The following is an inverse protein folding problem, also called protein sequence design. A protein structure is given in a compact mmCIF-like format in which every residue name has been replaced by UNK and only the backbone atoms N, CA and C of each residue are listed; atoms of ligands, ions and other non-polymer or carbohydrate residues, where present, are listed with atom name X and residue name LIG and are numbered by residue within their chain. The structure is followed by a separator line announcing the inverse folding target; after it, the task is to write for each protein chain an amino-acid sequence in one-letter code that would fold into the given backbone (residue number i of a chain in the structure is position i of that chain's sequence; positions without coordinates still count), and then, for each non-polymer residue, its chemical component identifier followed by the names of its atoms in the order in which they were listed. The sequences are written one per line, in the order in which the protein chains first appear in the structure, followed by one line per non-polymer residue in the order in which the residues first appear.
data_IF_635855989486
#
_entry.id   IF_635855989486
#
_cell.length_a   1.000
_cell.length_b   1.000
_cell.length_c   1.000
_cell.angle_alpha   90.00
_cell.angle_beta   90.00
_cell.angle_gamma   90.00
#
_symmetry.space_group_name_H-M   'P 1'
#
loop_
_entity.id
_entity.type
_entity.pdbx_description
1 polymer ?
#
# COMPACT_ATOMS: atom_id res chain seq x y z
N UNK A 1 10.30 34.33 2.38
CA UNK A 1 9.77 35.49 1.23
C UNK A 1 11.02 35.04 0.20
N UNK A 2 10.26 34.37 -0.86
CA UNK A 2 11.40 33.80 -2.04
C UNK A 2 10.38 34.83 -2.97
N UNK A 3 11.18 35.76 -3.84
CA UNK A 3 10.38 36.70 -4.71
C UNK A 3 10.06 36.27 -6.11
N UNK A 4 8.65 36.33 -6.70
CA UNK A 4 8.09 36.07 -7.76
C UNK A 4 8.95 36.35 -8.72
N UNK A 5 9.67 35.72 -9.92
CA UNK A 5 10.39 36.01 -11.01
C UNK A 5 8.71 36.26 -12.22
N UNK A 6 9.11 36.89 -13.28
CA UNK A 6 7.62 37.37 -14.38
C UNK A 6 8.23 35.62 -15.06
N UNK A 7 6.85 35.12 -15.60
CA UNK A 7 6.67 33.97 -16.31
C UNK A 7 6.85 34.33 -18.21
N UNK A 8 7.70 34.04 -18.66
CA UNK A 8 8.11 34.08 -20.09
C UNK A 8 7.14 33.38 -20.66
N UNK A 9 6.65 33.78 -21.30
CA UNK A 9 5.06 33.55 -22.41
C UNK A 9 5.72 33.24 -23.99
N UNK A 10 6.96 32.03 -23.87
CA UNK A 10 6.85 31.74 -25.50
C UNK A 10 7.62 30.18 -25.52
N UNK A 11 6.55 29.42 -25.38
CA UNK A 11 7.05 28.02 -25.38
C UNK A 11 6.03 27.88 -26.77
N UNK A 12 6.90 26.81 -28.10
CA UNK A 12 6.03 26.52 -29.12
C UNK A 12 5.27 25.27 -29.03
N UNK A 13 4.10 25.09 -29.61
CA UNK A 13 3.39 24.31 -29.34
C UNK A 13 4.02 22.84 -29.28
N UNK A 14 3.92 22.02 -28.47
CA UNK A 14 4.32 20.58 -28.55
C UNK A 14 3.27 19.66 -29.81
N UNK A 15 4.33 19.05 -30.34
CA UNK A 15 3.30 18.17 -31.11
C UNK A 15 2.17 17.10 -30.42
N UNK A 16 1.22 17.38 -30.81
CA UNK A 16 0.04 16.02 -31.02
C UNK A 16 0.69 14.53 -30.98
N UNK A 17 0.09 13.95 -29.88
CA UNK A 17 0.80 12.34 -29.73
C UNK A 17 -0.14 11.59 -31.11
N UNK A 18 0.30 10.70 -31.76
CA UNK A 18 -0.09 9.57 -32.44
C UNK A 18 -1.72 9.50 -32.39
N UNK A 19 -2.95 9.24 -33.13
CA UNK A 19 -4.11 8.93 -32.66
C UNK A 19 -4.00 7.57 -32.22
N UNK A 20 -4.30 7.21 -31.12
CA UNK A 20 -4.76 5.71 -30.40
C UNK A 20 -5.56 4.80 -30.94
N UNK A 21 -4.77 3.76 -31.78
CA UNK A 21 -5.15 2.76 -32.65
C UNK A 21 -5.83 1.82 -31.52
N UNK A 22 -7.15 1.55 -31.56
CA UNK A 22 -7.44 0.92 -30.65
C UNK A 22 -6.81 -0.59 -30.15
N UNK A 23 -6.57 -0.54 -28.52
CA UNK A 23 -6.13 -1.48 -27.75
C UNK A 23 -7.39 -1.91 -27.26
N UNK A 24 -8.02 -3.33 -27.16
CA UNK A 24 -8.95 -3.86 -26.95
C UNK A 24 -9.12 -3.60 -25.61
N UNK A 25 -10.33 -3.31 -24.76
CA UNK A 25 -10.71 -2.57 -23.56
C UNK A 25 -10.20 -3.95 -22.51
N UNK A 26 -8.68 -4.04 -22.13
CA UNK A 26 -8.51 -5.18 -20.77
C UNK A 26 -9.25 -4.59 -19.99
N UNK A 27 -10.64 -5.49 -19.51
CA UNK A 27 -11.21 -4.85 -18.34
C UNK A 27 -9.90 -4.59 -17.20
N UNK A 28 -9.94 -4.11 -16.18
CA UNK A 28 -9.50 -3.33 -15.27
C UNK A 28 -9.83 -4.20 -13.89
N UNK A 29 -9.00 -5.45 -13.76
CA UNK A 29 -9.11 -6.48 -12.49
C UNK A 29 -8.97 -6.16 -11.56
N UNK A 30 -9.94 -5.16 -10.83
CA UNK A 30 -10.56 -4.70 -9.82
C UNK A 30 -11.11 -5.93 -9.51
N UNK A 31 -10.44 -6.71 -8.32
CA UNK A 31 -10.77 -7.66 -6.97
C UNK A 31 -11.58 -7.34 -6.59
N UNK A 32 -13.37 -7.34 -6.09
CA UNK A 32 -13.84 -6.92 -5.33
C UNK A 32 -13.92 -8.61 -4.50
N UNK A 33 -13.39 -9.06 -3.51
CA UNK A 33 -13.90 -9.74 -3.35
C UNK A 33 -15.58 -10.40 -2.51
N UNK A 34 -16.56 -10.18 -3.49
CA UNK A 34 -18.25 -10.33 -2.96
C UNK A 34 -18.85 -9.03 -3.16
N UNK A 35 -20.18 -8.71 -3.00
CA UNK A 35 -20.79 -7.65 -3.23
C UNK A 35 -20.38 -6.46 -2.39
N UNK A 36 -20.64 -5.13 -3.30
CA UNK A 36 -20.14 -4.15 -2.23
C UNK A 36 -21.25 -3.89 -1.24
N UNK A 37 -20.82 -3.88 -0.34
CA UNK A 37 -21.41 -3.77 1.15
C UNK A 37 -21.92 -2.37 0.86
N UNK A 38 -23.52 -1.65 0.85
CA UNK A 38 -24.13 -0.65 1.37
C UNK A 38 -23.49 0.67 1.99
N UNK A 39 -22.83 1.86 1.74
CA UNK A 39 -22.49 2.64 2.90
C UNK A 39 -23.68 3.42 3.94
N UNK A 40 -24.70 3.03 3.43
CA UNK A 40 -25.89 3.52 4.72
C UNK A 40 -25.19 2.66 6.12
N UNK A 41 -24.81 2.22 6.60
CA UNK A 41 -24.66 1.14 7.93
C UNK A 41 -23.91 1.86 8.70
N UNK A 42 -23.10 3.73 8.58
CA UNK A 42 -22.55 3.62 9.50
C UNK A 42 -23.03 4.14 10.77
N UNK A 43 -23.46 3.13 11.74
CA UNK A 43 -23.47 2.87 13.04
C UNK A 43 -21.37 3.47 13.60
N UNK A 44 -21.73 4.71 14.16
CA UNK A 44 -20.37 5.03 14.22
C UNK A 44 -18.86 4.18 15.33
N UNK A 45 -18.35 3.68 14.27
CA UNK A 45 -17.62 2.37 14.95
C UNK A 45 -16.04 3.16 15.56
N UNK A 46 -15.89 2.93 16.58
CA UNK A 46 -14.89 3.03 16.79
C UNK A 46 -13.65 2.71 16.16
N UNK A 47 -12.52 3.58 15.96
CA UNK A 47 -10.94 2.86 15.07
C UNK A 47 -11.32 3.25 13.44
N UNK A 48 -10.86 2.82 12.87
CA UNK A 48 -10.76 2.96 11.65
C UNK A 48 -11.74 2.42 10.59
N UNK A 49 -12.03 3.16 9.48
CA UNK A 49 -13.05 2.54 8.84
C UNK A 49 -12.45 1.71 7.35
N UNK A 50 -11.02 1.28 7.06
CA UNK A 50 -10.23 0.87 6.24
C UNK A 50 -8.96 0.77 7.06
N UNK A 51 -8.61 -0.27 6.28
CA UNK A 51 -6.77 -0.67 6.24
C UNK A 51 -6.28 -0.65 5.30
N UNK A 52 -4.88 -0.33 4.95
CA UNK A 52 -4.67 -0.91 3.66
C UNK A 52 -3.19 -1.80 3.81
N UNK A 53 -3.46 -3.08 4.18
CA UNK A 53 -2.77 -4.28 4.68
C UNK A 53 -1.24 -4.27 3.83
N UNK A 54 -0.90 -3.57 2.68
CA UNK A 54 -0.30 -4.21 2.13
C UNK A 54 0.34 -4.04 0.74
N UNK A 55 0.90 -4.78 0.06
CA UNK A 55 1.87 -5.52 0.50
C UNK A 55 3.39 -4.03 0.34
N UNK A 56 4.10 -4.91 1.18
CA UNK A 56 5.39 -3.26 1.47
C UNK A 56 6.02 -3.38 0.32
N UNK A 57 6.41 -2.39 -0.33
CA UNK A 57 7.53 -2.20 -1.33
C UNK A 57 5.97 -2.31 -2.51
N UNK A 58 4.57 -1.93 -2.52
CA UNK A 58 3.81 -2.10 -3.59
C UNK A 58 3.12 -0.68 -3.70
N UNK A 59 3.50 -0.01 -3.71
CA UNK A 59 2.70 1.41 -3.92
C UNK A 59 1.80 1.60 -2.82
N UNK A 60 1.37 1.91 -1.69
CA UNK A 60 0.96 2.45 -0.29
C UNK A 60 1.32 3.10 0.10
N UNK A 61 2.62 4.28 -0.89
CA UNK A 61 2.96 5.84 -0.40
C UNK A 61 2.29 6.03 -1.38
N UNK A 62 2.19 5.68 -2.60
CA UNK A 62 1.01 6.10 -3.34
C UNK A 62 -0.01 6.44 -3.31
N UNK A 63 -0.79 5.24 -2.87
CA UNK A 63 -2.18 5.41 -1.99
C UNK A 63 -2.32 6.59 -1.27
N UNK A 64 -1.19 6.64 -0.46
CA UNK A 64 -1.59 7.40 1.36
C UNK A 64 -1.21 8.82 0.47
N UNK A 65 -0.63 9.25 -0.33
CA UNK A 65 -0.53 10.50 -0.83
C UNK A 65 -1.34 11.10 -1.76
N UNK A 66 -2.16 10.07 -2.31
CA UNK A 66 -3.68 10.32 -3.17
C UNK A 66 -4.32 10.96 -2.38
N UNK A 67 -4.68 9.79 -1.74
CA UNK A 67 -6.46 9.74 -0.88
C UNK A 67 -5.54 10.97 0.40
N UNK A 68 -4.52 11.36 0.67
CA UNK A 68 -4.74 12.65 1.23
C UNK A 68 -5.20 14.05 0.57
N UNK A 69 -5.71 14.14 -0.93
CA UNK A 69 -6.55 15.11 -1.29
C UNK A 69 -7.56 15.10 -1.31
N UNK A 70 -8.43 13.89 -1.09
CA UNK A 70 -9.48 13.35 -1.33
C UNK A 70 -10.31 14.22 0.38
N UNK A 71 -11.21 15.01 0.07
CA UNK A 71 -11.99 15.87 1.17
C UNK A 71 -12.46 14.92 2.15
N UNK A 72 -12.95 13.74 2.10
CA UNK A 72 -13.81 13.42 2.80
C UNK A 72 -13.01 12.04 3.49
N UNK A 73 -11.64 11.76 3.42
CA UNK A 73 -10.85 10.82 3.27
C UNK A 73 -9.77 11.64 5.03
N UNK A 74 -10.06 10.68 5.82
CA UNK A 74 -9.24 10.88 7.33
C UNK A 74 -7.93 10.15 6.78
N UNK A 75 -6.31 10.73 7.24
CA UNK A 75 -5.55 9.70 7.33
C UNK A 75 -4.48 10.20 8.08
N UNK A 76 -4.40 9.07 9.51
CA UNK A 76 -3.46 9.93 10.54
C UNK A 76 -2.05 10.59 9.69
N UNK A 77 -1.95 11.67 10.90
CA UNK A 77 -1.02 12.33 10.96
C UNK A 77 0.95 11.97 10.23
N UNK A 78 0.49 10.50 10.76
CA UNK A 78 2.24 9.64 10.36
C UNK A 78 1.39 8.45 9.49
N UNK A 79 2.20 8.07 8.65
CA UNK A 79 2.19 7.11 8.19
C UNK A 79 2.56 5.64 8.81
N UNK A 80 2.23 4.21 8.64
CA UNK A 80 2.41 2.51 9.70
C UNK A 80 2.09 3.12 10.98
N UNK A 81 0.97 3.15 11.05
CA UNK A 81 0.76 3.18 12.74
C UNK A 81 1.22 1.86 13.30
N UNK A 82 1.55 0.88 12.81
CA UNK A 82 2.25 -0.33 12.82
C UNK A 82 1.57 -1.04 14.48
N UNK A 83 0.06 -0.45 14.98
CA UNK A 83 -0.62 -0.98 16.01
C UNK A 83 -0.60 -2.28 16.38
N UNK A 84 -1.42 -3.38 15.00
CA UNK A 84 -1.58 -4.26 15.57
C UNK A 84 -0.49 -5.61 15.31
N UNK A 85 0.55 -5.25 14.59
CA UNK A 85 1.64 -5.77 14.38
C UNK A 85 2.62 -5.64 15.76
N UNK A 86 2.67 -4.03 16.47
CA UNK A 86 3.47 -4.08 17.75
C UNK A 86 2.81 -4.89 18.90
N UNK A 87 1.42 -4.96 18.28
CA UNK A 87 0.44 -5.78 19.57
C UNK A 87 0.46 -7.31 19.42
N UNK A 88 0.66 -8.39 18.33
CA UNK A 88 0.64 -9.35 17.78
C UNK A 88 1.65 -10.35 17.02
N UNK A 89 2.76 -9.22 16.84
CA UNK A 89 4.03 -9.90 15.92
C UNK A 89 5.53 -9.37 17.20
N UNK A 90 5.82 -10.82 17.93
CA UNK A 90 6.47 -10.89 18.18
C UNK A 90 7.77 -10.80 17.36
N UNK A 91 8.88 -9.68 18.51
CA UNK A 91 9.93 -9.36 17.80
C UNK A 91 10.17 -8.06 16.33
N UNK A 92 8.78 -7.58 16.15
CA UNK A 92 8.17 -6.91 15.51
C UNK A 92 9.79 -5.80 15.05
N UNK A 93 10.06 -5.60 13.58
CA UNK A 93 11.24 -4.71 14.07
C UNK A 93 11.04 -3.30 13.75
N UNK A 94 9.50 -3.00 13.65
CA UNK A 94 9.15 -1.82 13.79
C UNK A 94 8.82 -0.81 14.97
N UNK A 95 8.68 -1.76 15.85
CA UNK A 95 8.60 -0.81 17.39
C UNK A 95 9.84 -0.33 17.87
N UNK A 96 10.14 0.82 16.82
CA UNK A 96 11.06 1.47 16.64
C UNK A 96 10.47 2.98 17.67
N UNK A 97 10.90 3.22 18.53
CA UNK A 97 9.99 4.49 19.50
C UNK A 97 10.67 5.63 19.01
N UNK A 98 12.20 5.27 18.89
CA UNK A 98 12.79 6.44 18.26
C UNK A 98 12.35 6.83 16.70
N UNK A 99 12.01 5.74 15.92
CA UNK A 99 11.70 5.82 14.16
C UNK A 99 10.18 6.89 14.29
N UNK A 100 9.22 6.13 15.29
CA UNK A 100 7.98 7.01 15.72
C UNK A 100 7.95 8.22 16.40
N UNK A 101 8.99 8.76 17.20
CA UNK A 101 8.96 9.92 17.78
C UNK A 101 9.95 11.23 16.14
N UNK A 102 10.68 10.50 15.70
CA UNK A 102 11.05 11.50 14.35
C UNK A 102 9.95 11.74 13.54
N UNK A 103 9.19 10.66 13.50
CA UNK A 103 7.99 10.68 12.56
C UNK A 103 7.01 11.65 12.79
N UNK A 104 6.83 11.97 14.53
CA UNK A 104 5.45 12.79 15.08
C UNK A 104 6.00 14.07 15.04
N UNK A 105 7.53 14.00 15.34
CA UNK A 105 8.09 15.48 15.44
C UNK A 105 8.33 16.43 13.94
N UNK A 106 8.52 15.62 12.56
CA UNK A 106 8.65 15.91 11.35
C UNK A 106 6.93 16.30 11.06
N UNK A 107 6.15 15.65 11.02
CA UNK A 107 4.65 16.06 10.60
C UNK A 107 4.50 17.59 11.71
N UNK A 108 4.67 17.04 13.16
CA UNK A 108 4.27 18.19 13.36
C UNK A 108 4.94 19.56 13.14
N UNK A 109 6.07 19.71 12.98
CA UNK A 109 6.51 20.89 12.17
C UNK A 109 6.73 20.50 10.86
N UNK A 110 6.00 20.07 10.22
CA UNK A 110 5.34 20.06 8.43
C UNK A 110 3.96 20.18 8.79
N UNK A 111 2.72 20.02 9.80
CA UNK A 111 1.37 21.26 10.10
C UNK A 111 1.53 22.36 10.56
N UNK A 112 2.44 22.49 11.24
CA UNK A 112 2.75 24.21 12.16
C UNK A 112 2.92 25.10 11.22
N UNK A 113 3.57 24.60 9.75
CA UNK A 113 3.67 25.38 8.72
C UNK A 113 2.78 25.79 7.74
N UNK A 114 1.67 24.50 7.62
CA UNK A 114 0.76 24.59 7.02
C UNK A 114 0.17 25.59 6.41
N UNK A 115 -0.37 26.42 5.31
CA UNK A 115 -1.14 27.27 5.44
C UNK A 115 -2.53 26.79 5.01
N UNK A 116 -3.85 27.43 5.22
CA UNK A 116 -5.32 27.93 4.33
C UNK A 116 -5.49 26.30 4.82
N UNK A 117 -5.09 25.95 5.80
CA UNK A 117 -5.70 24.40 6.49
C UNK A 117 -5.77 23.82 7.50
N UNK A 118 -6.64 25.02 8.12
CA UNK A 118 -6.57 25.46 9.94
C UNK A 118 -7.29 24.82 10.47
N UNK A 119 -8.10 24.51 9.77
CA UNK A 119 -9.19 23.35 10.80
C UNK A 119 -8.43 21.69 10.67
N UNK A 120 -8.14 21.06 9.37
CA UNK A 120 -7.28 20.27 8.87
C UNK A 120 -5.95 20.47 10.02
N UNK A 121 -5.12 21.29 10.18
CA UNK A 121 -3.47 21.59 10.49
C UNK A 121 -4.44 21.30 12.34
N UNK A 122 -5.63 21.64 12.97
CA UNK A 122 -5.85 21.55 14.52
C UNK A 122 -5.89 20.38 14.82
N UNK A 123 -6.91 19.53 14.11
CA UNK A 123 -7.10 18.27 14.09
C UNK A 123 -6.16 17.14 14.08
N UNK A 124 -5.10 17.55 12.99
CA UNK A 124 -3.97 16.48 12.72
C UNK A 124 -2.68 16.73 14.06
N UNK A 125 -2.72 18.11 14.62
CA UNK A 125 -1.84 18.63 15.95
C UNK A 125 -2.50 17.99 17.19
N UNK A 126 -3.65 18.05 17.18
CA UNK A 126 -4.26 17.18 18.25
C UNK A 126 -4.26 15.91 18.41
N UNK A 127 -3.72 14.79 17.05
CA UNK A 127 -3.70 13.30 16.88
C UNK A 127 -2.52 13.29 16.78
N UNK A 128 -1.42 14.24 16.47
CA UNK A 128 0.05 14.04 17.13
C UNK A 128 0.61 14.14 18.46
N UNK A 129 -0.92 14.84 19.28
CA UNK A 129 -0.12 14.91 20.72
C UNK A 129 -0.48 13.63 21.30
N UNK A 130 -2.19 13.26 20.76
CA UNK A 130 -2.22 11.86 21.30
C UNK A 130 -1.14 10.89 20.67
N UNK A 131 -1.05 10.95 19.60
CA UNK A 131 0.52 9.57 19.15
C UNK A 131 1.68 9.60 20.05
N UNK A 132 2.15 10.84 20.63
CA UNK A 132 2.78 11.23 21.49
C UNK A 132 3.07 10.45 22.85
N UNK A 133 1.96 9.79 23.10
CA UNK A 133 1.12 9.67 24.72
C UNK A 133 1.78 7.51 24.53
N UNK A 134 2.10 7.10 23.76
CA UNK A 134 2.80 6.04 23.49
C UNK A 134 2.48 4.73 24.45
N UNK A 135 1.02 5.13 24.52
CA UNK A 135 0.22 3.57 24.46
C UNK A 135 -0.14 2.92 23.64
N UNK A 136 0.35 1.70 23.33
CA UNK A 136 -0.32 0.65 22.47
C UNK A 136 -1.54 -0.75 23.03
N UNK A 137 -2.50 0.41 23.34
CA UNK A 137 -3.38 -0.30 23.90
C UNK A 137 -4.78 0.35 23.02
N UNK A 138 -5.80 -0.72 22.52
CA UNK A 138 -6.85 -1.01 21.55
C UNK A 138 -7.58 0.53 21.69
N UNK A 139 -7.67 1.36 23.33
CA UNK A 139 -8.34 2.38 23.30
C UNK A 139 -7.60 3.94 22.63
N UNK A 140 -6.06 3.32 22.97
CA UNK A 140 -5.08 4.32 22.63
C UNK A 140 -5.32 4.26 20.50
N UNK A 141 -4.94 2.92 20.42
CA UNK A 141 -5.50 2.78 18.86
C UNK A 141 -6.54 3.49 18.14
N UNK A 142 -7.97 3.50 19.13
CA UNK A 142 -9.10 3.71 17.98
C UNK A 142 -9.39 5.33 18.91
N UNK A 143 -8.93 6.11 18.96
CA UNK A 143 -8.34 7.45 19.96
C UNK A 143 -7.86 8.35 18.56
N UNK A 144 -6.91 7.59 17.68
CA UNK A 144 -5.99 8.10 17.01
C UNK A 144 -7.27 8.72 15.53
N UNK A 145 -8.67 7.80 15.53
CA UNK A 145 -9.27 8.00 14.61
C UNK A 145 -10.38 9.04 15.14
N UNK A 146 -10.78 9.42 16.17
CA UNK A 146 -11.73 10.13 16.63
C UNK A 146 -11.27 11.91 16.43
N UNK A 147 -10.56 11.97 15.84
CA UNK A 147 -9.79 13.38 15.22
C UNK A 147 -10.53 13.52 13.87
N UNK A 148 -10.80 12.92 13.42
CA UNK A 148 -11.40 12.77 11.57
C UNK A 148 -12.91 13.71 12.52
N UNK A 149 -13.00 13.97 11.12
CA UNK A 149 -14.37 14.82 10.80
C UNK A 149 -15.23 13.75 10.75
N UNK A 150 -16.84 14.47 10.72
CA UNK A 150 -17.95 13.25 10.86
C UNK A 150 -17.96 12.48 9.93
N UNK A 151 -18.08 12.99 8.87
CA UNK A 151 -17.96 12.09 7.67
C UNK A 151 -16.90 11.99 6.86
N UNK A 152 -15.73 11.77 7.56
CA UNK A 152 -14.59 10.97 6.85
C UNK A 152 -14.41 9.78 7.64
N UNK A 153 -13.64 9.27 6.10
CA UNK A 153 -13.51 7.66 5.97
C UNK A 153 -12.08 7.61 6.94
N UNK A 154 -12.07 7.28 8.09
CA UNK A 154 -10.96 7.13 8.60
C UNK A 154 -9.88 5.65 7.93
N UNK A 155 -8.62 5.90 7.19
CA UNK A 155 -7.92 4.97 6.56
C UNK A 155 -6.62 4.81 7.81
N UNK A 156 -6.20 3.53 8.02
CA UNK A 156 -4.43 3.04 8.07
C UNK A 156 -3.98 2.22 7.11
N UNK A 157 -2.86 3.00 7.15
CA UNK A 157 -1.81 2.27 5.59
C UNK A 157 -0.77 1.90 6.51
N UNK A 158 -0.75 0.65 7.15
CA UNK A 158 0.40 -0.14 7.58
C UNK A 158 0.21 -1.39 6.88
N UNK A 159 1.55 -1.38 5.63
CA UNK A 159 1.72 -2.34 4.73
C UNK A 159 1.94 -3.85 5.87
N UNK A 160 2.81 -3.69 6.57
CA UNK A 160 3.09 -4.88 7.72
C UNK A 160 2.06 -5.82 8.31
N UNK A 161 0.42 -5.15 8.51
CA UNK A 161 -0.83 -5.86 8.69
C UNK A 161 -0.64 -7.36 7.41
N UNK A 162 -0.21 -7.18 6.65
CA UNK A 162 -0.19 -8.59 5.67
C UNK A 162 0.21 -9.66 6.78
N UNK A 163 1.02 -9.39 7.45
CA UNK A 163 1.76 -10.61 7.90
C UNK A 163 0.74 -10.98 9.56
N UNK A 164 0.07 -9.97 10.24
CA UNK A 164 -0.85 -10.59 11.41
C UNK A 164 -1.43 -11.94 11.04
N UNK A 165 -0.81 -12.52 12.49
CA UNK A 165 -1.10 -13.57 12.90
C UNK A 165 -2.98 -13.72 12.83
N UNK A 166 -3.70 -14.75 12.96
CA UNK A 166 -5.00 -14.94 12.73
C UNK A 166 -5.56 -13.86 13.94
N UNK A 167 -5.08 -14.18 15.07
CA UNK A 167 -5.79 -13.20 16.36
C UNK A 167 -5.07 -11.65 16.40
N UNK A 168 -4.51 -11.52 15.65
CA UNK A 168 -4.33 -10.13 14.83
C UNK A 168 -5.19 -9.63 13.97
N UNK A 169 -5.43 -10.57 13.09
CA UNK A 169 -6.84 -10.02 12.16
C UNK A 169 -8.18 -10.11 13.12
N UNK A 170 -8.22 -10.93 13.99
CA UNK A 170 -9.62 -10.82 14.66
C UNK A 170 -9.64 -9.94 15.43
N UNK A 171 -8.77 -9.33 16.10
CA UNK A 171 -8.49 -7.64 16.80
C UNK A 171 -8.93 -6.90 15.98
N UNK A 172 -8.49 -6.49 14.80
CA UNK A 172 -8.71 -5.61 13.68
C UNK A 172 -10.13 -5.68 13.30
N UNK A 173 -11.07 -6.67 13.47
CA UNK A 173 -12.18 -7.16 12.68
C UNK A 173 -13.13 -6.80 14.31
N UNK A 174 -12.64 -6.74 15.89
CA UNK A 174 -13.45 -6.53 16.52
C UNK A 174 -13.72 -5.31 17.05
N UNK A 175 -12.25 -4.33 16.37
CA UNK A 175 -12.69 -2.99 16.86
C UNK A 175 -13.93 -2.48 15.45
N UNK A 176 -13.87 -3.21 14.56
CA UNK A 176 -14.49 -2.81 13.64
C UNK A 176 -15.02 -3.73 12.69
N UNK A 177 -16.34 -4.05 13.12
CA UNK A 177 -16.70 -5.95 12.34
C UNK A 177 -17.12 -5.15 10.97
N UNK A 178 -17.22 -3.66 10.41
CA UNK A 178 -17.51 -3.46 9.20
C UNK A 178 -16.42 -2.83 8.50
N UNK A 179 -14.90 -3.76 8.82
CA UNK A 179 -14.11 -2.59 8.45
C UNK A 179 -13.36 -3.49 6.85
N UNK A 180 -13.03 -2.43 5.81
CA UNK A 180 -12.91 -2.56 4.77
C UNK A 180 -11.45 -3.10 4.35
N UNK A 181 -10.78 -3.91 3.80
CA UNK A 181 -9.46 -3.87 3.78
C UNK A 181 -8.90 -3.55 1.93
N UNK A 182 -7.69 -3.12 2.02
CA UNK A 182 -7.67 -2.37 0.77
C UNK A 182 -5.89 -3.68 0.45
N UNK A 183 -5.35 -4.07 -0.53
CA UNK A 183 -4.13 -5.03 -0.65
C UNK A 183 -3.36 -4.07 -1.86
N UNK A 184 -2.56 -4.16 -2.07
CA UNK A 184 -1.70 -3.40 -3.38
C UNK A 184 -0.35 -4.42 -3.45
N UNK A 185 -0.96 -5.11 -4.59
CA UNK A 185 0.25 -6.39 -5.00
C UNK A 185 1.33 -6.02 -6.36
N UNK A 186 2.30 -6.27 -5.77
CA UNK A 186 3.37 -6.30 -7.06
C UNK A 186 3.73 -7.64 -7.48
N UNK A 187 4.57 -7.96 -8.32
CA UNK A 187 5.30 -9.03 -8.62
C UNK A 187 6.07 -9.46 -7.59
N UNK A 188 6.04 -10.71 -6.99
CA UNK A 188 6.12 -11.34 -5.64
C UNK A 188 7.65 -11.38 -5.92
N UNK A 189 8.70 -11.57 -6.69
CA UNK A 189 10.31 -11.17 -6.76
C UNK A 189 10.78 -9.51 -6.52
N UNK A 190 10.05 -8.81 -7.75
CA UNK A 190 10.83 -7.51 -8.03
C UNK A 190 10.03 -6.77 -6.69
N UNK A 191 8.76 -7.03 -5.31
CA UNK A 191 8.83 -6.77 -4.32
C UNK A 191 9.70 -7.34 -3.52
N UNK A 192 10.33 -8.71 -3.78
CA UNK A 192 11.51 -8.65 -2.65
C UNK A 192 12.67 -8.06 -2.86
N UNK A 193 13.16 -7.88 -4.42
CA UNK A 193 14.36 -6.67 -4.47
C UNK A 193 13.92 -5.60 -4.36
N UNK A 194 13.06 -4.89 -4.52
CA UNK A 194 12.33 -3.75 -4.23
C UNK A 194 12.80 -3.10 -2.38
N UNK A 195 12.68 -4.36 -0.97
CA UNK A 195 12.47 -4.57 -0.26
C UNK A 195 13.90 -4.65 0.07
N UNK A 196 15.11 -5.75 -0.53
CA UNK A 196 16.34 -5.77 -0.15
C UNK A 196 17.06 -4.71 -0.46
N UNK A 197 16.88 -3.78 -1.57
CA UNK A 197 17.65 -2.66 -2.24
C UNK A 197 17.32 -2.01 -1.22
N UNK A 198 16.18 -2.18 -0.68
CA UNK A 198 15.72 -1.16 0.35
C UNK A 198 16.47 -1.36 2.13
N UNK A 199 16.89 -2.67 2.31
CA UNK A 199 17.61 -2.91 3.66
C UNK A 199 19.06 -2.74 3.39
N UNK A 200 19.59 -2.89 2.05
CA UNK A 200 20.98 -2.69 2.26
C UNK A 200 20.90 -1.29 2.34
N UNK A 201 20.57 -0.04 1.91
CA UNK A 201 20.04 1.19 2.50
C UNK A 201 20.63 1.98 1.35
N UNK A 202 20.76 3.47 1.59
CA UNK A 202 21.14 4.47 -0.08
C UNK A 202 22.24 4.27 -0.40
N UNK A 203 22.34 4.11 -1.38
CA UNK A 203 23.91 4.15 -1.97
C UNK A 203 24.67 2.51 -2.03
N UNK A 204 23.66 1.74 -1.25
CA UNK A 204 24.04 0.09 -1.92
C UNK A 204 24.18 -0.20 -3.11
N UNK A 205 25.25 -0.89 -3.30
CA UNK A 205 25.81 -1.52 -4.78
C UNK A 205 25.46 -3.40 -4.38
N UNK A 206 25.33 -4.05 -5.72
CA UNK A 206 24.92 -4.87 -5.80
C UNK A 206 25.28 -6.14 -5.31
N UNK A 207 26.94 -5.99 -3.99
CA UNK A 207 27.28 -6.65 -3.41
C UNK A 207 26.27 -7.00 -2.21
N UNK A 208 26.28 -5.40 -1.83
CA UNK A 208 25.29 -5.32 -0.57
C UNK A 208 24.05 -5.89 -0.51
N UNK A 209 23.19 -5.76 -1.57
CA UNK A 209 22.03 -6.58 -1.54
C UNK A 209 22.08 -7.69 -1.71
N UNK A 210 23.37 -8.80 -2.49
CA UNK A 210 23.62 -9.83 -2.33
C UNK A 210 23.67 -10.60 -1.01
N UNK A 211 24.50 -9.39 0.12
CA UNK A 211 24.43 -9.75 1.49
C UNK A 211 23.11 -9.97 1.67
N UNK A 212 22.04 -9.13 1.86
CA UNK A 212 20.87 -9.05 2.61
C UNK A 212 20.13 -10.34 1.58
N UNK A 213 20.47 -10.82 0.31
CA UNK A 213 19.03 -11.99 -0.47
C UNK A 213 20.08 -13.45 0.20
N UNK A 214 21.23 -13.33 0.64
CA UNK A 214 21.98 -14.26 1.63
C UNK A 214 21.93 -14.79 3.08
N UNK A 215 21.60 -13.63 3.54
CA UNK A 215 21.14 -14.19 4.80
C UNK A 215 19.65 -14.42 5.37
N UNK A 216 19.36 -14.10 6.43
CA UNK A 216 18.46 -14.57 7.23
C UNK A 216 17.05 -13.79 6.42
N UNK A 217 17.61 -12.58 6.10
CA UNK A 217 16.56 -11.26 6.19
C UNK A 217 15.70 -11.84 4.83
N UNK A 218 16.34 -12.68 3.91
CA UNK A 218 15.31 -13.76 2.61
C UNK A 218 14.08 -14.19 3.03
N UNK A 219 14.09 -14.58 4.38
CA UNK A 219 12.82 -15.18 5.21
C UNK A 219 11.99 -14.45 4.96
N UNK A 220 12.51 -13.20 5.92
CA UNK A 220 11.92 -12.12 5.82
C UNK A 220 10.95 -11.34 4.40
N UNK A 221 11.83 -11.04 3.12
CA UNK A 221 11.44 -10.95 2.07
C UNK A 221 10.27 -11.50 1.33
N UNK A 222 10.64 -13.11 1.92
CA UNK A 222 9.55 -13.70 1.24
C UNK A 222 8.20 -14.00 2.05
N UNK A 223 8.13 -13.94 3.12
CA UNK A 223 7.16 -13.54 4.11
C UNK A 223 6.21 -12.60 3.48
N UNK A 224 6.63 -11.35 3.26
CA UNK A 224 5.62 -10.58 2.59
C UNK A 224 5.37 -10.84 0.74
N UNK A 225 5.99 -11.84 0.45
CA UNK A 225 5.38 -11.87 -1.13
C UNK A 225 4.75 -13.12 -0.32
N UNK A 226 4.57 -13.89 0.12
CA UNK A 226 3.62 -15.06 0.31
C UNK A 226 2.15 -14.29 0.11
N UNK A 227 1.44 -14.01 -0.94
CA UNK A 227 0.59 -13.60 -0.94
C UNK A 227 -0.53 -14.88 -1.07
N UNK A 228 -0.93 -16.01 -1.31
CA UNK A 228 -1.53 -17.27 -0.75
C UNK A 228 -2.08 -17.14 0.31
N UNK A 229 -1.13 -17.13 0.97
CA UNK A 229 -0.95 -17.16 3.08
C UNK A 229 -1.54 -16.10 3.36
N UNK A 230 -1.15 -15.16 3.31
CA UNK A 230 -1.81 -13.77 4.05
C UNK A 230 -3.11 -13.39 3.55
N UNK A 231 -3.28 -12.93 1.87
CA UNK A 231 -4.67 -13.09 1.28
C UNK A 231 -5.67 -13.90 1.93
N UNK A 232 -5.24 -15.56 1.76
CA UNK A 232 -6.29 -16.43 2.38
C UNK A 232 -6.64 -16.38 3.51
N UNK A 233 -5.48 -15.56 4.54
CA UNK A 233 -5.78 -15.64 6.00
C UNK A 233 -6.62 -14.18 6.42
N UNK A 234 -6.85 -13.21 5.73
CA UNK A 234 -7.71 -12.47 5.42
C UNK A 234 -8.91 -12.59 5.35
N UNK A 235 -8.83 -13.09 3.74
CA UNK A 235 -10.26 -13.23 3.42
C UNK A 235 -11.22 -14.51 4.04
N UNK A 236 -10.38 -15.50 4.43
CA UNK A 236 -11.02 -16.25 5.64
C UNK A 236 -11.55 -16.20 7.16
N UNK A 237 -11.41 -14.84 7.24
CA UNK A 237 -11.92 -13.80 8.43
C UNK A 237 -13.12 -12.60 8.03
N UNK A 238 -12.62 -11.94 7.14
CA UNK A 238 -13.48 -11.11 6.27
C UNK A 238 -14.83 -11.12 6.05
N UNK A 239 -15.82 -10.43 6.64
CA UNK A 239 -16.87 -10.52 5.44
C UNK A 239 -16.78 -10.57 3.57
N UNK A 240 -17.36 -10.95 3.45
CA UNK A 240 -17.29 -10.89 1.55
C UNK A 240 -17.81 -9.03 0.94
N UNK A 241 -16.76 -9.60 0.75
CA UNK A 241 -16.87 -7.90 -0.08
C UNK A 241 -16.25 -6.62 0.32
N UNK A 242 -15.63 -7.26 1.54
CA UNK A 242 -15.20 -6.43 2.38
C UNK A 242 -13.45 -6.05 2.33
N UNK A 243 -12.82 -6.73 0.75
CA UNK A 243 -11.65 -6.49 0.76
C UNK A 243 -11.63 -5.98 -0.75
N UNK A 244 -10.60 -5.54 -0.83
CA UNK A 244 -9.88 -4.29 -2.30
C UNK A 244 -8.86 -4.86 -2.73
N UNK A 245 -8.45 -5.83 -3.50
CA UNK A 245 -7.09 -5.85 -4.25
C UNK A 245 -6.73 -5.62 -5.25
N UNK A 246 -5.87 -4.86 -5.33
CA UNK A 246 -5.39 -4.22 -6.78
C UNK A 246 -3.83 -4.58 -6.85
N UNK A 247 -3.42 -4.47 -7.88
CA UNK A 247 -1.51 -4.55 -8.55
C UNK A 247 -1.19 -3.30 -8.79
N UNK A 248 0.03 -3.52 -8.22
CA UNK A 248 1.01 -1.99 -9.07
C UNK A 248 1.07 -1.87 -10.80
N UNK A 249 0.41 -3.39 -11.15
CA UNK A 249 0.98 -2.96 -12.47
C UNK A 249 -0.36 -1.94 -13.16
N UNK A 250 -1.65 -2.27 -12.44
CA UNK A 250 -2.49 -1.48 -12.66
C UNK A 250 -2.71 0.07 -11.97
N UNK A 251 -1.86 0.34 -10.92
CA UNK A 251 -1.05 1.70 -10.41
C UNK A 251 -0.63 2.34 -11.79
N UNK A 252 0.20 1.58 -11.99
CA UNK A 252 1.26 2.37 -13.34
C UNK A 252 0.29 2.63 -14.64
N UNK A 253 -0.30 1.70 -14.97
CA UNK A 253 -1.08 1.69 -16.23
C UNK A 253 -2.28 2.59 -16.17
N UNK A 254 -3.35 2.22 -15.26
CA UNK A 254 -4.42 2.64 -15.15
C UNK A 254 -4.47 3.68 -13.47
N UNK A 255 -3.71 4.86 -13.02
CA UNK A 255 -3.93 4.74 -11.98
C UNK A 255 -5.16 5.86 -11.44
N UNK A 256 -6.02 6.36 -12.37
CA UNK A 256 -7.33 7.26 -11.84
C UNK A 256 -8.27 6.15 -11.85
N UNK A 257 -8.12 4.65 -12.75
CA UNK A 257 -9.07 3.65 -12.95
C UNK A 257 -8.90 2.97 -11.30
N UNK A 258 -7.35 2.70 -10.65
CA UNK A 258 -7.70 2.19 -9.70
C UNK A 258 -7.97 3.42 -8.46
N UNK A 259 -7.53 4.23 -8.49
CA UNK A 259 -8.35 5.38 -7.15
C UNK A 259 -9.84 5.75 -7.51
N UNK A 260 -10.22 5.34 -8.32
CA UNK A 260 -11.81 5.64 -9.04
C UNK A 260 -12.49 4.34 -8.09
N UNK A 261 -12.20 3.00 -8.28
CA UNK A 261 -12.09 1.83 -7.82
C UNK A 261 -11.62 1.53 -6.20
N UNK A 262 -10.85 2.01 -5.74
CA UNK A 262 -10.77 2.40 -4.32
C UNK A 262 -11.49 3.27 -3.54
N UNK A 263 -12.28 4.38 -4.48
CA UNK A 263 -13.27 5.03 -3.59
C UNK A 263 -14.56 4.63 -3.73
N UNK A 264 -14.72 3.81 -4.83
CA UNK A 264 -16.03 2.71 -5.07
C UNK A 264 -16.32 1.80 -4.10
N UNK A 265 -14.83 1.26 -3.57
CA UNK A 265 -14.88 0.47 -2.58
C UNK A 265 -15.25 0.70 -1.20
N UNK A 266 -14.32 2.22 -0.51
CA UNK A 266 -14.54 2.49 0.38
C UNK A 266 -16.27 3.79 0.62
N UNK A 267 -17.19 3.63 -0.76
CA UNK A 267 -18.62 4.27 -0.76
C UNK A 267 -18.24 5.78 -0.47
N UNK A 268 -17.03 6.29 -0.97
CA UNK A 268 -16.37 7.99 -1.88
C UNK A 268 -17.01 7.85 -2.90
N UNK A 269 -17.44 9.46 -2.95
CA UNK A 269 -17.34 9.87 -4.67
C UNK A 269 -16.47 9.96 -5.00
N UNK A 270 -15.71 9.91 -6.38
CA UNK A 270 -14.66 9.97 -7.85
C UNK A 270 -14.68 11.24 -8.42
N UNK A 271 -13.94 12.15 -8.22
CA UNK A 271 -13.63 13.22 -9.37
C UNK A 271 -12.06 13.28 -9.36
N UNK A 272 -11.79 13.12 -10.63
CA UNK A 272 -10.08 13.16 -11.22
C UNK A 272 -9.39 14.33 -10.69
N UNK A 273 -9.95 15.47 -10.76
CA UNK A 273 -9.46 16.72 -10.16
C UNK A 273 -8.88 16.38 -8.60
N UNK A 274 -9.63 15.30 -7.48
CA UNK A 274 -8.95 15.57 -5.99
C UNK A 274 -8.14 14.52 -6.25
N UNK A 275 -7.36 14.25 -7.32
CA UNK A 275 -6.23 13.84 -7.74
C UNK A 275 -4.93 13.63 -8.25
N UNK A 276 -4.39 15.12 -8.48
CA UNK A 276 -3.30 15.91 -9.03
C UNK A 276 -2.22 14.84 -8.90
N UNK A 277 -1.67 14.25 -8.15
CA UNK A 277 -0.46 13.16 -8.14
C UNK A 277 -0.95 11.59 -8.55
N UNK A 278 -1.81 11.59 -9.06
CA UNK A 278 -2.36 9.93 -9.58
C UNK A 278 -1.39 9.55 -10.56
N UNK A 279 -0.23 10.25 -11.52
CA UNK A 279 0.03 10.34 -12.22
C UNK A 279 1.98 10.33 -11.85
N UNK A 280 1.53 11.01 -10.76
CA UNK A 280 3.62 11.04 -10.44
C UNK A 280 3.88 9.91 -10.34
N UNK A 281 5.15 9.87 -10.63
CA UNK A 281 6.08 8.14 -9.93
C UNK A 281 6.29 7.99 -9.21
N UNK A 282 5.23 7.19 -8.02
CA UNK A 282 5.76 6.86 -6.68
C UNK A 282 7.25 6.24 -6.69
N UNK A 283 8.41 6.06 -7.39
CA UNK A 283 9.37 5.54 -7.26
C UNK A 283 10.68 6.08 -7.70
N UNK A 284 11.67 6.85 -6.76
CA UNK A 284 13.09 7.23 -7.29
C UNK A 284 13.57 6.40 -8.46
N UNK A 285 14.24 6.49 -9.58
CA UNK A 285 14.69 5.91 -10.66
C UNK A 285 15.50 4.96 -10.07
N UNK A 286 16.25 5.59 -9.20
CA UNK A 286 17.68 5.62 -8.52
C UNK A 286 18.62 4.15 -8.22
N UNK A 287 17.11 3.52 -8.28
CA UNK A 287 17.60 2.55 -7.21
C UNK A 287 17.17 0.72 -7.75
N UNK A 288 17.21 0.81 -9.40
CA UNK A 288 16.23 -0.07 -10.27
C UNK A 288 17.99 -1.12 -10.61
N UNK A 289 19.03 0.21 -10.53
CA UNK A 289 20.11 -0.49 -11.71
C UNK A 289 20.95 -1.73 -11.04
N UNK A 290 20.94 -1.91 -9.47
CA UNK A 290 21.50 -2.79 -8.82
C UNK A 290 21.03 -4.00 -8.64
N UNK A 291 19.64 -4.15 -8.67
CA UNK A 291 19.11 -5.88 -9.02
C UNK A 291 18.88 -6.28 -10.63
N UNK A 292 20.07 -7.38 -10.59
CA UNK A 292 20.68 -8.42 -11.57
C UNK A 292 19.57 -8.85 -11.65
N UNK A 293 19.57 -9.57 -13.47
CA UNK A 293 18.89 -10.66 -13.61
C UNK A 293 19.18 -11.79 -12.66
N UNK A 294 20.66 -12.15 -12.27
CA UNK A 294 20.95 -13.47 -11.50
C UNK A 294 20.24 -13.04 -9.87
N UNK A 295 19.96 -11.93 -9.37
CA UNK A 295 19.26 -11.71 -8.02
C UNK A 295 17.50 -12.21 -8.42
N UNK A 296 17.12 -11.70 -9.24
CA UNK A 296 16.04 -12.51 -9.75
C UNK A 296 15.52 -14.04 -10.19
N UNK A 297 16.96 -14.18 -10.59
CA UNK A 297 16.38 -15.60 -11.07
C UNK A 297 16.43 -16.77 -9.26
N UNK A 298 17.69 -15.79 -8.35
CA UNK A 298 17.76 -16.61 -7.24
C UNK A 298 16.43 -16.56 -6.31
N UNK A 299 15.68 -15.49 -6.58
CA UNK A 299 14.72 -15.28 -5.48
C UNK A 299 13.63 -16.09 -5.97
N UNK A 300 13.29 -15.85 -7.61
CA UNK A 300 12.23 -16.92 -8.62
C UNK A 300 12.28 -18.37 -7.92
N UNK A 301 13.33 -19.11 -7.94
CA UNK A 301 13.20 -20.73 -7.82
C UNK A 301 13.29 -20.24 -6.02
N UNK A 302 13.20 -19.89 -5.51
CA UNK A 302 12.18 -19.41 -3.76
C UNK A 302 11.22 -19.63 -3.94
N UNK A 303 10.74 -18.73 -4.77
CA UNK A 303 9.34 -18.39 -4.58
C UNK A 303 8.40 -19.02 -5.29
N UNK A 304 9.21 -20.41 -6.13
CA UNK A 304 7.96 -20.87 -6.90
C UNK A 304 6.60 -21.21 -6.60
N UNK A 305 6.92 -22.11 -5.07
CA UNK A 305 5.46 -22.50 -4.70
C UNK A 305 4.48 -21.20 -4.18
N UNK A 306 5.25 -20.23 -4.04
CA UNK A 306 4.48 -18.98 -4.01
C UNK A 306 3.71 -18.93 -5.53
N UNK A 307 4.37 -18.50 -6.56
CA UNK A 307 3.81 -18.31 -7.62
C UNK A 307 2.58 -19.86 -8.46
N UNK A 308 2.82 -21.10 -7.87
CA UNK A 308 2.18 -22.06 -8.21
C UNK A 308 0.53 -21.76 -7.46
N UNK A 309 0.93 -21.84 -6.56
CA UNK A 309 -0.44 -21.41 -5.23
C UNK A 309 -1.00 -20.25 -5.70
N UNK A 310 -0.42 -19.50 -6.14
CA UNK A 310 -1.29 -17.89 -7.03
C UNK A 310 -1.95 -18.60 -8.03
N UNK A 311 -1.36 -19.42 -9.00
CA UNK A 311 -2.02 -19.36 -10.46
C UNK A 311 -3.22 -20.48 -9.50
N UNK A 312 -3.19 -21.70 -8.57
CA UNK A 312 -4.25 -22.12 -8.05
C UNK A 312 -5.75 -21.53 -7.36
N UNK A 313 -5.00 -20.48 -6.47
CA UNK A 313 -5.81 -19.86 -5.74
C UNK A 313 -6.39 -18.56 -6.14
N UNK A 314 -5.30 -17.61 -6.65
CA UNK A 314 -5.92 -16.66 -7.36
C UNK A 314 -5.55 -16.57 -8.87
N UNK A 315 -6.08 -16.86 -10.06
CA UNK A 315 -5.65 -17.41 -11.16
C UNK A 315 -5.76 -15.55 -11.80
N UNK A 316 -6.87 -15.08 -11.32
CA UNK A 316 -6.96 -13.24 -11.45
C UNK A 316 -6.06 -12.81 -11.47
N UNK A 317 -4.95 -12.77 -10.30
CA UNK A 317 -4.03 -12.04 -9.67
C UNK A 317 -2.93 -12.61 -10.24
N UNK A 318 -2.55 -13.79 -10.64
CA UNK A 318 -1.34 -14.26 -11.15
C UNK A 318 -1.20 -14.08 -12.73
N UNK A 319 -2.28 -13.45 -13.30
CA UNK A 319 -2.35 -13.27 -14.83
C UNK A 319 -1.69 -11.64 -14.78
N UNK A 320 -1.97 -11.35 -13.48
CA UNK A 320 -0.82 -9.85 -13.22
C UNK A 320 0.58 -9.67 -13.48
N UNK A 321 1.07 -11.03 -13.37
CA UNK A 321 2.54 -11.52 -12.62
C UNK A 321 2.91 -11.91 -13.89
N UNK A 322 3.54 -11.36 -15.07
CA UNK A 322 4.01 -12.18 -16.65
C UNK A 322 5.07 -13.57 -16.25
N UNK A 323 5.45 -12.81 -15.19
CA UNK A 323 6.93 -14.08 -15.20
C UNK A 323 6.48 -14.98 -14.09
N UNK A 324 5.21 -15.50 -13.94
CA UNK A 324 4.88 -16.26 -12.99
C UNK A 324 5.07 -17.84 -14.09
N UNK A 325 5.56 -18.80 -13.94
CA UNK A 325 6.24 -20.27 -14.73
C UNK A 325 4.84 -20.59 -15.40
N UNK A 326 5.07 -20.34 -16.95
CA UNK A 326 4.16 -21.31 -17.75
C UNK A 326 4.00 -22.44 -16.73
N UNK A 327 2.37 -23.10 -17.01
CA UNK A 327 2.50 -24.42 -16.31
C UNK A 327 3.27 -25.35 -16.67
N UNK A 328 3.54 -26.27 -16.31
CA UNK A 328 4.36 -27.31 -16.27
C UNK A 328 4.52 -28.27 -17.64
N UNK A 329 3.80 -27.54 -18.49
CA UNK A 329 3.13 -28.58 -19.69
C UNK A 329 4.07 -28.09 -20.84
N UNK A 330 4.38 -26.88 -20.33
CA UNK A 330 5.92 -26.45 -21.51
C UNK A 330 7.13 -26.45 -21.51
N UNK A 331 7.22 -26.84 -20.15
CA UNK A 331 9.01 -27.60 -19.96
C UNK A 331 8.81 -29.09 -20.23
N UNK A 332 8.06 -29.60 -20.36
CA UNK A 332 8.10 -31.08 -21.42
C UNK A 332 8.16 -31.50 -22.36
N UNK A 333 7.61 -30.26 -23.17
CA UNK A 333 7.88 -30.52 -25.01
C UNK A 333 9.11 -29.63 -25.26
N UNK A 334 10.09 -29.14 -24.18
CA UNK A 334 11.38 -28.65 -24.55
C UNK A 334 12.67 -29.70 -24.03
N UNK A 335 12.30 -30.65 -23.26
CA UNK A 335 13.45 -31.75 -22.75
C UNK A 335 12.71 -32.56 -23.45
N UNK A 336 11.71 -33.00 -24.59
CA UNK A 336 11.49 -34.53 -25.11
C UNK A 336 11.64 -34.23 -26.60
#
# INVERSE_FOLDING_TARGET
MLPNGPVNSNVAPEPQPPAATGYGHSKSLVLHLGPVCDPAGRQGGYGPDALCIGAQKAATTWLYKNLAFHPLVWLPPIKELNFFTSVHVLNHLSDDSDHRRRQIDASRTWWQHAQGRDEERRQQVACLDHLATERLTTDWYTGVFDHRGPDQVGIDISPEYCLLPRDGVRHAIAINPNLKVIAILRDPVERALSHAVMLAGDGADEAAVWRILRSEAVFVLMKYSDYPRWLGRWRGLMPAGSMCVVTMRQVRSEPLAVLRSVCQFLGLPFHADLFPKAVEPVFAADRRDVATPAMREFLRQRMERIYQELHEQWPELAAAFPDAPSSHAELREEIA
#
